data_IF_225061647189
#
_entry.id   IF_225061647189
#
_cell.length_a   1.000
_cell.length_b   1.000
_cell.length_c   1.000
_cell.angle_alpha   90.00
_cell.angle_beta   90.00
_cell.angle_gamma   90.00
#
_symmetry.space_group_name_H-M   'P 1'
#
loop_
_entity.id
_entity.type
_entity.pdbx_description
1 polymer ?
#
# COMPACT_ATOMS: atom_id res chain seq x y z
N UNK A 1 23.01 -11.78 33.22
CA UNK A 1 23.25 -12.29 31.32
C UNK A 1 22.72 -11.24 30.66
N UNK A 2 23.51 -10.80 29.18
CA UNK A 2 23.43 -10.28 28.42
C UNK A 2 22.48 -10.86 27.30
N UNK A 3 22.12 -10.96 26.37
CA UNK A 3 21.61 -11.90 25.17
C UNK A 3 20.98 -10.78 23.87
N UNK A 4 21.79 -10.63 23.12
CA UNK A 4 21.18 -9.66 22.39
C UNK A 4 21.79 -9.76 20.84
N UNK A 5 20.78 -9.15 20.07
CA UNK A 5 21.44 -9.36 17.78
C UNK A 5 21.66 -8.11 18.04
N UNK A 6 23.08 -8.36 17.29
CA UNK A 6 23.92 -7.46 16.38
C UNK A 6 23.80 -7.66 15.02
N UNK A 7 23.50 -6.64 13.94
CA UNK A 7 23.13 -6.93 12.93
C UNK A 7 24.30 -6.07 11.86
N UNK A 8 25.06 -6.45 11.62
CA UNK A 8 26.32 -5.97 10.48
C UNK A 8 25.48 -4.76 9.53
N UNK A 9 26.01 -3.47 9.64
CA UNK A 9 25.61 -2.51 8.51
C UNK A 9 24.31 -2.43 8.89
N UNK A 10 23.62 -1.90 9.67
CA UNK A 10 21.83 -2.59 9.76
C UNK A 10 21.19 -1.08 9.06
N UNK A 11 20.11 -1.90 8.31
CA UNK A 11 19.66 -0.59 6.90
C UNK A 11 18.67 -0.14 7.73
N UNK A 12 18.42 1.53 7.62
CA UNK A 12 17.18 1.90 7.73
C UNK A 12 15.66 1.49 7.58
N UNK A 13 16.07 0.64 6.17
CA UNK A 13 15.10 0.18 5.32
C UNK A 13 15.24 -1.05 4.80
N UNK A 14 14.83 -1.84 4.78
CA UNK A 14 14.78 -3.14 3.74
C UNK A 14 14.42 -3.48 2.57
N UNK A 15 14.81 -4.43 1.77
CA UNK A 15 13.87 -4.06 0.42
C UNK A 15 14.21 -5.99 0.20
N UNK A 16 13.42 -6.77 -0.40
CA UNK A 16 12.81 -7.90 -1.41
C UNK A 16 14.61 -8.24 -1.60
N UNK A 17 15.36 -9.31 -1.33
CA UNK A 17 16.78 -9.95 -1.78
C UNK A 17 17.38 -9.31 -0.88
N UNK A 18 17.52 -7.98 0.24
CA UNK A 18 18.55 -8.01 1.05
C UNK A 18 19.02 -9.11 2.19
N UNK A 19 20.64 -8.92 2.19
CA UNK A 19 21.24 -10.11 2.88
C UNK A 19 20.97 -9.37 4.74
N UNK A 20 20.61 -9.86 5.19
CA UNK A 20 20.70 -9.56 6.92
C UNK A 20 22.06 -10.13 7.32
N UNK A 21 22.79 -9.78 7.78
CA UNK A 21 24.14 -10.43 8.40
C UNK A 21 24.47 -9.84 10.23
N UNK A 22 24.77 -10.27 10.60
CA UNK A 22 25.06 -10.50 12.04
C UNK A 22 25.13 -11.28 12.99
N UNK A 23 25.41 -11.34 14.45
CA UNK A 23 25.81 -12.34 15.34
C UNK A 23 24.66 -11.83 16.19
N UNK A 24 24.52 -13.19 16.61
CA UNK A 24 23.58 -13.19 18.82
C UNK A 24 25.40 -13.14 19.21
N UNK A 25 24.49 -12.72 20.64
CA UNK A 25 25.98 -12.09 21.38
C UNK A 25 25.46 -12.50 22.73
N UNK A 26 26.35 -13.46 23.65
CA UNK A 26 25.63 -13.47 25.07
C UNK A 26 27.22 -13.19 25.89
N UNK A 27 26.70 -12.31 26.56
CA UNK A 27 27.99 -11.83 27.99
C UNK A 27 27.29 -12.47 29.22
N UNK A 28 27.87 -13.74 29.48
CA UNK A 28 27.76 -13.99 30.64
C UNK A 28 28.52 -13.95 32.09
N UNK A 29 27.32 -12.49 32.81
CA UNK A 29 27.35 -12.30 34.00
C UNK A 29 27.89 -13.52 34.98
N UNK A 30 26.97 -14.62 34.88
CA UNK A 30 27.18 -15.72 35.94
C UNK A 30 27.78 -17.11 35.64
N UNK A 31 27.41 -18.01 35.66
CA UNK A 31 27.28 -19.33 35.17
C UNK A 31 26.50 -19.18 34.63
N UNK A 32 26.50 -19.81 33.10
CA UNK A 32 24.87 -20.56 32.76
C UNK A 32 25.43 -21.79 31.76
N UNK A 33 24.04 -22.69 32.08
CA UNK A 33 23.76 -23.83 31.37
C UNK A 33 22.72 -23.51 30.51
N UNK A 34 23.68 -23.86 29.27
CA UNK A 34 22.57 -23.36 27.96
C UNK A 34 22.38 -24.97 26.80
N UNK A 35 20.87 -24.94 26.85
CA UNK A 35 20.80 -26.06 25.83
C UNK A 35 20.86 -25.75 24.42
N UNK A 36 20.43 -24.91 23.88
CA UNK A 36 20.69 -24.59 22.58
C UNK A 36 20.40 -22.78 22.24
N UNK A 37 21.04 -22.52 21.04
CA UNK A 37 20.87 -21.12 20.47
C UNK A 37 20.42 -21.16 19.42
N UNK A 38 18.68 -20.56 18.88
CA UNK A 38 18.63 -20.35 17.78
C UNK A 38 17.95 -19.21 17.37
N UNK A 39 17.74 -19.09 16.28
CA UNK A 39 17.74 -17.34 15.35
C UNK A 39 16.36 -17.76 14.92
N UNK A 40 15.24 -16.78 14.54
CA UNK A 40 14.36 -16.98 13.83
C UNK A 40 14.33 -16.31 13.47
N UNK A 41 13.52 -15.76 11.77
CA UNK A 41 13.82 -14.15 10.93
C UNK A 41 11.93 -14.65 10.57
N UNK A 42 10.75 -13.78 11.03
CA UNK A 42 9.83 -14.12 11.14
C UNK A 42 9.16 -12.42 10.30
N UNK A 43 8.14 -12.66 9.40
CA UNK A 43 7.32 -11.99 8.78
C UNK A 43 5.66 -11.96 9.61
N UNK A 44 5.04 -11.08 9.62
CA UNK A 44 3.70 -11.38 10.74
C UNK A 44 3.24 -10.31 10.40
N UNK A 45 1.26 -10.66 9.96
CA UNK A 45 -0.07 -9.68 9.74
C UNK A 45 -0.43 -9.91 10.74
N UNK A 46 -0.70 -8.96 11.34
CA UNK A 46 -1.92 -9.05 12.80
C UNK A 46 -2.92 -8.21 12.40
N UNK A 47 -4.22 -8.60 13.19
CA UNK A 47 -5.42 -7.95 12.90
C UNK A 47 -5.99 -7.88 14.11
N UNK A 48 -7.03 -6.82 14.72
CA UNK A 48 -7.16 -6.50 15.94
C UNK A 48 -8.44 -5.84 15.63
N UNK A 49 -9.86 -6.50 15.89
CA UNK A 49 -10.85 -5.95 16.03
C UNK A 49 -11.76 -6.24 17.55
N UNK A 50 -12.20 -4.99 17.89
CA UNK A 50 -12.72 -4.36 19.24
C UNK A 50 -14.34 -3.55 18.90
N UNK A 51 -15.53 -4.44 19.07
CA UNK A 51 -16.72 -3.89 18.57
C UNK A 51 -16.86 -3.10 19.96
N UNK A 52 -18.22 -1.99 19.95
CA UNK A 52 -18.60 -1.68 21.09
C UNK A 52 -19.23 -2.49 22.39
N UNK A 53 -19.35 -3.21 22.05
CA UNK A 53 -19.68 -4.79 22.79
C UNK A 53 -18.77 -5.04 23.39
N UNK A 54 -17.67 -4.67 23.36
CA UNK A 54 -16.24 -5.09 23.97
C UNK A 54 -15.86 -6.54 23.65
N UNK A 55 -16.41 -6.92 22.87
CA UNK A 55 -16.09 -8.78 21.82
C UNK A 55 -14.46 -7.97 21.00
N UNK A 56 -13.34 -8.83 21.23
CA UNK A 56 -12.28 -8.72 20.56
C UNK A 56 -12.46 -10.09 20.14
N UNK A 57 -11.68 -9.54 19.05
CA UNK A 57 -11.30 -10.85 17.92
C UNK A 57 -10.15 -10.14 17.17
N UNK A 58 -8.82 -11.19 17.59
CA UNK A 58 -7.65 -11.00 17.09
C UNK A 58 -6.93 -12.44 15.69
N UNK A 59 -6.51 -11.69 14.98
CA UNK A 59 -5.86 -12.66 14.09
C UNK A 59 -4.33 -12.60 14.02
N UNK A 60 -3.46 -13.57 13.71
CA UNK A 60 -2.04 -13.33 13.19
C UNK A 60 -1.73 -14.50 12.02
N UNK A 61 -1.67 -14.00 10.95
CA UNK A 61 -1.12 -14.57 9.68
C UNK A 61 0.61 -14.50 9.67
N UNK A 62 1.38 -15.38 9.66
CA UNK A 62 2.64 -15.57 9.42
C UNK A 62 2.97 -15.79 7.98
N UNK A 63 3.97 -14.55 7.22
CA UNK A 63 4.09 -13.94 6.19
C UNK A 63 5.26 -15.32 5.75
N UNK A 64 5.83 -15.35 6.38
CA UNK A 64 7.22 -16.15 6.51
C UNK A 64 7.71 -16.82 8.17
N UNK A 65 8.52 -17.83 7.74
CA UNK A 65 9.76 -18.08 9.30
C UNK A 65 10.47 -18.76 8.55
N UNK A 66 11.57 -18.19 8.94
CA UNK A 66 12.96 -19.12 9.15
C UNK A 66 13.62 -18.96 10.35
N UNK A 67 14.41 -20.16 10.11
CA UNK A 67 15.09 -20.70 11.10
C UNK A 67 16.03 -21.11 11.54
N UNK A 68 16.87 -20.68 12.20
CA UNK A 68 18.54 -21.32 11.97
C UNK A 68 19.27 -21.84 13.51
N UNK A 69 19.54 -23.09 13.82
CA UNK A 69 19.85 -23.49 14.85
C UNK A 69 21.35 -23.16 14.82
N UNK A 70 21.85 -22.30 16.14
CA UNK A 70 22.91 -21.71 16.01
C UNK A 70 24.01 -22.00 16.56
N UNK A 71 23.40 -22.91 18.00
CA UNK A 71 24.42 -23.61 18.70
C UNK A 71 23.55 -25.33 19.29
N UNK A 72 23.89 -26.26 19.07
CA UNK A 72 23.02 -27.32 19.74
C UNK A 72 23.84 -28.13 20.60
N UNK A 73 23.35 -28.63 21.36
CA UNK A 73 24.16 -29.35 23.23
C UNK A 73 24.12 -28.62 24.34
N UNK A 74 24.49 -29.31 24.91
CA UNK A 74 24.64 -29.16 26.22
C UNK A 74 26.13 -27.99 26.36
N UNK A 75 25.63 -27.33 26.69
CA UNK A 75 27.11 -25.85 27.31
C UNK A 75 26.74 -24.95 28.61
N UNK A 76 28.30 -25.50 29.15
CA UNK A 76 28.56 -24.61 30.22
C UNK A 76 28.96 -23.39 30.07
N UNK A 77 28.87 -21.92 30.03
CA UNK A 77 29.34 -20.82 29.94
C UNK A 77 29.76 -20.65 31.46
N UNK A 78 30.55 -19.58 31.57
CA UNK A 78 31.56 -19.04 32.40
C UNK A 78 31.19 -17.64 32.76
N UNK A 79 31.31 -16.80 33.87
CA UNK A 79 30.93 -15.21 34.02
C UNK A 79 32.84 -15.05 33.39
N UNK A 80 31.95 -13.94 32.77
CA UNK A 80 32.91 -12.83 31.92
C UNK A 80 33.41 -13.54 30.48
N UNK A 81 32.31 -14.51 30.12
CA UNK A 81 32.65 -15.20 28.53
C UNK A 81 31.74 -14.60 28.05
N UNK A 82 31.97 -13.88 26.73
CA UNK A 82 31.61 -13.39 25.27
C UNK A 82 31.32 -14.49 24.72
N UNK A 83 30.28 -15.06 23.99
CA UNK A 83 29.87 -15.83 22.86
C UNK A 83 29.24 -14.97 21.53
N UNK A 84 29.62 -15.43 20.57
CA UNK A 84 29.06 -15.06 19.26
C UNK A 84 28.74 -16.07 18.27
N UNK A 85 27.28 -16.10 17.98
CA UNK A 85 27.28 -17.22 16.78
C UNK A 85 26.50 -16.07 15.48
N UNK A 86 27.42 -16.40 14.72
CA UNK A 86 26.93 -15.50 12.92
C UNK A 86 25.61 -16.15 12.62
N UNK A 87 24.69 -15.41 11.98
CA UNK A 87 23.82 -15.67 11.03
C UNK A 87 23.46 -14.88 9.76
N UNK A 88 23.58 -15.45 8.87
CA UNK A 88 22.58 -15.20 7.92
C UNK A 88 21.21 -15.29 7.05
N UNK A 89 20.44 -14.31 6.81
CA UNK A 89 19.20 -14.60 6.33
C UNK A 89 18.64 -13.63 4.74
N UNK A 90 17.66 -13.98 3.86
CA UNK A 90 17.63 -12.92 2.92
C UNK A 90 16.21 -12.74 3.17
N UNK A 91 15.92 -11.39 3.13
CA UNK A 91 14.77 -11.05 2.79
C UNK A 91 13.65 -11.59 1.50
N UNK A 92 12.47 -12.03 1.78
CA UNK A 92 11.85 -12.91 0.93
C UNK A 92 11.21 -11.95 0.08
N UNK A 93 11.04 -12.13 -1.40
CA UNK A 93 10.45 -11.15 -2.08
C UNK A 93 8.39 -11.34 -1.99
N UNK A 94 8.38 -12.69 -1.90
CA UNK A 94 7.11 -13.03 -1.45
C UNK A 94 6.88 -13.81 -0.15
N UNK A 95 5.23 -13.76 0.67
CA UNK A 95 5.26 -14.76 1.54
C UNK A 95 5.44 -15.98 0.95
N UNK A 96 6.21 -16.76 1.83
CA UNK A 96 6.36 -18.05 1.95
C UNK A 96 5.99 -18.88 3.38
N UNK A 97 4.42 -19.40 2.75
CA UNK A 97 4.05 -19.84 4.01
C UNK A 97 3.71 -21.28 3.53
N UNK A 98 4.09 -22.28 5.22
CA UNK A 98 3.01 -23.49 5.09
C UNK A 98 2.07 -23.48 4.16
N UNK A 99 1.77 -24.35 3.10
CA UNK A 99 0.16 -24.78 2.27
C UNK A 99 -0.82 -25.24 3.39
N UNK A 100 -0.41 -25.83 4.77
CA UNK A 100 -1.39 -26.21 5.73
C UNK A 100 -2.62 -25.73 5.86
N UNK A 101 -2.67 -24.26 6.24
CA UNK A 101 -3.59 -23.71 6.20
C UNK A 101 -4.82 -23.00 5.65
N UNK A 102 -5.24 -24.45 5.06
CA UNK A 102 -6.65 -24.34 4.13
C UNK A 102 -7.57 -23.55 4.54
N UNK A 103 -7.74 -23.05 5.75
CA UNK A 103 -8.90 -22.11 6.52
C UNK A 103 -8.87 -21.11 5.54
N UNK A 104 -7.82 -20.71 5.43
CA UNK A 104 -7.99 -18.81 4.35
C UNK A 104 -8.49 -19.04 3.52
N UNK A 105 -8.38 -20.39 2.54
CA UNK A 105 -8.85 -20.44 0.79
C UNK A 105 -9.96 -20.19 0.63
N UNK A 106 -11.27 -20.31 1.87
CA UNK A 106 -12.36 -20.70 1.27
C UNK A 106 -13.30 -19.36 1.45
N UNK A 107 -13.21 -18.17 1.38
CA UNK A 107 -13.74 -17.27 1.61
C UNK A 107 -13.32 -16.27 0.35
N UNK A 108 -13.32 -16.52 -0.93
CA UNK A 108 -13.67 -15.37 -1.95
C UNK A 108 -12.77 -13.86 -1.96
N UNK A 109 -12.56 -13.57 -1.10
CA UNK A 109 -11.79 -11.95 -1.30
C UNK A 109 -10.27 -11.86 -0.99
N UNK A 110 -9.99 -13.13 -0.17
CA UNK A 110 -8.74 -12.92 0.84
C UNK A 110 -7.76 -13.89 -0.17
N UNK A 111 -7.95 -14.45 -1.12
CA UNK A 111 -7.08 -14.93 -1.98
C UNK A 111 -5.66 -14.92 -1.79
N UNK A 112 -4.82 -16.19 -1.46
CA UNK A 112 -3.64 -15.65 -1.48
C UNK A 112 -3.49 -15.97 -2.75
N UNK A 113 -2.39 -15.24 -3.53
CA UNK A 113 -1.62 -15.28 -4.42
C UNK A 113 -0.28 -15.20 -4.09
N UNK A 114 0.48 -16.17 -4.54
CA UNK A 114 1.84 -16.54 -3.93
C UNK A 114 3.10 -15.61 -4.70
N UNK A 115 2.54 -15.26 -6.10
CA UNK A 115 3.42 -13.76 -6.57
C UNK A 115 2.94 -12.45 -5.89
N UNK A 116 2.36 -11.90 -5.37
CA UNK A 116 2.31 -10.95 -4.43
C UNK A 116 3.38 -10.97 -3.75
N UNK A 117 4.02 -9.31 -3.84
CA UNK A 117 4.81 -9.19 -2.92
C UNK A 117 4.76 -8.96 -1.90
N UNK A 118 5.50 -9.02 -0.58
CA UNK A 118 5.03 -8.57 1.00
C UNK A 118 5.01 -7.06 0.76
N UNK A 119 4.56 -7.27 1.82
CA UNK A 119 3.34 -5.96 2.58
C UNK A 119 4.30 -5.18 3.24
N UNK A 120 4.44 -3.85 3.29
CA UNK A 120 5.24 -3.20 3.76
C UNK A 120 5.44 -3.26 5.18
N UNK A 121 6.37 -2.96 6.13
CA UNK A 121 6.33 -2.44 7.57
C UNK A 121 5.09 -1.37 7.96
N UNK A 122 4.63 -1.60 8.44
CA UNK A 122 2.93 -0.65 8.84
C UNK A 122 2.58 -0.89 9.84
N UNK A 123 2.05 -0.11 11.21
CA UNK A 123 0.94 -0.11 11.84
C UNK A 123 -0.43 0.85 11.70
N UNK A 124 -1.22 0.62 12.01
CA UNK A 124 -2.14 1.44 11.98
C UNK A 124 -3.38 1.19 13.43
N UNK A 125 -3.80 1.95 13.12
CA UNK A 125 -4.62 2.02 14.35
C UNK A 125 -6.26 2.90 13.83
N UNK A 126 -7.24 2.82 13.96
CA UNK A 126 -8.57 3.30 13.36
C UNK A 126 -9.40 3.16 14.84
N UNK A 127 -9.84 4.30 15.46
CA UNK A 127 -11.10 4.43 16.66
C UNK A 127 -12.17 4.82 15.79
N UNK A 128 -13.65 4.34 16.01
CA UNK A 128 -14.82 5.07 16.08
C UNK A 128 -15.66 4.38 16.75
N UNK A 129 -16.94 5.23 16.33
CA UNK A 129 -17.86 4.78 17.57
C UNK A 129 -18.66 3.09 17.41
N UNK A 130 -17.97 2.70 16.31
CA UNK A 130 -18.41 1.61 16.26
C UNK A 130 -17.10 0.14 16.96
N UNK A 131 -15.88 1.10 17.75
CA UNK A 131 -15.05 -0.12 18.20
C UNK A 131 -13.62 0.33 17.40
N UNK A 132 -12.89 -0.13 17.56
CA UNK A 132 -11.47 -0.37 17.27
C UNK A 132 -11.15 -1.02 16.17
N UNK A 133 -10.39 -0.93 14.91
CA UNK A 133 -9.83 -1.66 14.43
C UNK A 133 -8.29 -0.94 14.30
N UNK A 134 -7.32 -2.20 13.96
CA UNK A 134 -5.75 -2.43 14.70
C UNK A 134 -5.27 -3.18 13.30
N UNK A 135 -4.31 -2.87 12.65
CA UNK A 135 -3.33 -3.82 11.81
C UNK A 135 -2.00 -3.22 12.05
N UNK A 136 -1.19 -4.58 12.03
CA UNK A 136 0.33 -4.43 12.32
C UNK A 136 0.97 -5.52 11.53
N UNK A 137 1.65 -5.29 10.63
CA UNK A 137 2.60 -5.84 9.73
C UNK A 137 4.22 -6.09 10.21
N UNK A 138 4.89 -6.29 11.24
CA UNK A 138 5.79 -6.79 11.74
C UNK A 138 6.60 -7.92 11.12
N UNK A 139 8.19 -7.45 10.57
CA UNK A 139 9.35 -8.49 10.28
C UNK A 139 10.43 -7.95 11.56
N UNK A 140 10.98 -9.54 12.10
CA UNK A 140 11.66 -9.30 12.85
C UNK A 140 12.70 -10.31 12.91
N UNK A 141 13.74 -10.41 13.58
CA UNK A 141 14.81 -11.40 14.23
C UNK A 141 14.33 -11.60 15.31
N UNK A 142 14.05 -13.09 15.94
CA UNK A 142 14.18 -13.21 17.54
C UNK A 142 15.00 -14.10 17.74
N UNK A 143 16.41 -13.95 18.73
CA UNK A 143 16.85 -15.03 19.07
C UNK A 143 16.42 -15.93 20.84
N UNK A 144 16.17 -16.80 20.45
CA UNK A 144 16.57 -17.69 21.84
C UNK A 144 17.19 -18.91 22.06
N UNK A 145 17.53 -18.59 23.53
CA UNK A 145 18.27 -19.22 24.40
C UNK A 145 17.48 -19.98 25.14
N UNK A 146 17.61 -21.70 25.05
CA UNK A 146 17.27 -22.43 26.28
C UNK A 146 17.95 -23.03 27.02
N UNK A 147 17.66 -22.46 28.15
CA UNK A 147 18.96 -23.44 29.84
C UNK A 147 17.94 -24.43 30.26
N UNK A 148 18.41 -26.05 30.40
CA UNK A 148 17.98 -26.80 31.26
C UNK A 148 17.61 -25.91 32.89
N UNK A 149 16.36 -26.49 33.75
CA UNK A 149 16.63 -26.41 34.80
C UNK A 149 16.72 -27.74 35.36
N UNK A 150 17.02 -27.30 36.72
CA UNK A 150 16.96 -28.35 37.85
C UNK A 150 15.78 -28.86 38.04
N UNK A 151 14.33 -28.45 37.97
CA UNK A 151 13.19 -28.83 38.21
C UNK A 151 12.50 -29.13 36.96
N UNK A 152 13.29 -29.74 35.86
CA UNK A 152 12.74 -30.10 34.93
C UNK A 152 12.28 -29.34 33.63
N UNK A 153 12.52 -28.01 34.14
CA UNK A 153 11.90 -27.15 33.38
C UNK A 153 13.04 -26.07 32.56
N UNK A 154 12.10 -26.10 31.48
CA UNK A 154 13.50 -25.51 30.67
C UNK A 154 12.83 -24.00 30.39
N UNK A 155 14.24 -23.01 30.93
CA UNK A 155 13.78 -21.46 30.74
C UNK A 155 14.46 -21.34 29.49
N UNK A 156 13.24 -19.94 28.81
CA UNK A 156 14.16 -19.78 27.90
C UNK A 156 14.23 -17.91 27.76
N UNK A 157 14.88 -17.42 27.22
CA UNK A 157 15.76 -16.51 27.03
C UNK A 157 15.49 -15.72 26.11
N UNK A 158 14.76 -14.89 25.63
CA UNK A 158 14.88 -14.31 23.98
C UNK A 158 15.15 -13.12 23.92
N UNK A 159 15.83 -12.19 23.24
CA UNK A 159 16.20 -10.93 22.53
C UNK A 159 14.74 -10.78 20.79
N UNK A 160 14.80 -9.71 20.57
CA UNK A 160 14.15 -9.23 19.41
C UNK A 160 14.56 -8.05 18.99
N UNK A 161 14.92 -8.18 17.33
CA UNK A 161 15.06 -6.98 16.53
C UNK A 161 13.84 -6.73 15.72
N UNK A 162 13.27 -5.58 15.49
CA UNK A 162 12.29 -5.25 14.25
C UNK A 162 13.24 -4.32 13.40
N UNK A 163 12.87 -4.98 12.19
CA UNK A 163 13.09 -4.57 10.51
C UNK A 163 12.40 -3.86 10.05
N UNK A 164 12.27 -2.39 9.43
CA UNK A 164 11.49 -2.03 8.52
C UNK A 164 11.66 -2.85 7.47
N UNK A 165 10.47 -3.13 6.56
CA UNK A 165 10.79 -3.13 4.97
C UNK A 165 9.66 -2.28 3.97
N UNK A 166 10.24 -2.27 3.02
CA UNK A 166 9.73 -1.88 1.99
C UNK A 166 9.59 -2.71 0.50
N UNK A 167 8.55 -3.09 -0.04
CA UNK A 167 8.39 -3.79 -1.04
C UNK A 167 8.52 -2.56 -1.97
N UNK A 168 9.72 -3.10 -3.19
CA UNK A 168 10.27 -2.58 -4.32
C UNK A 168 9.19 -2.94 -5.42
N UNK A 169 9.22 -1.54 -6.51
CA UNK A 169 8.73 -1.79 -7.88
C UNK A 169 9.33 -2.68 -8.67
N UNK A 170 8.93 -3.67 -9.25
CA UNK A 170 9.64 -4.17 -10.40
C UNK A 170 9.67 -3.26 -11.59
N UNK A 171 11.09 -3.74 -12.12
CA UNK A 171 11.48 -2.86 -13.52
C UNK A 171 10.30 -3.00 -14.57
N UNK A 172 9.55 -3.81 -14.34
CA UNK A 172 8.44 -3.77 -15.82
C UNK A 172 7.48 -2.87 -15.57
N UNK A 173 7.66 -2.23 -14.56
CA UNK A 173 6.30 -1.61 -14.51
C UNK A 173 6.61 0.01 -15.15
N UNK A 174 6.05 0.16 -16.65
CA UNK A 174 7.31 1.59 -17.22
C UNK A 174 6.42 3.02 -16.20
N UNK A 175 6.99 3.59 -16.63
CA UNK A 175 7.35 4.90 -15.55
C UNK A 175 5.78 5.73 -16.29
N UNK A 176 5.42 5.58 -17.37
CA UNK A 176 4.20 6.09 -17.30
C UNK A 176 2.95 5.75 -16.97
N UNK A 177 2.33 5.95 -16.11
CA UNK A 177 0.70 5.09 -15.92
C UNK A 177 -0.14 5.04 -17.09
N UNK A 178 -0.46 4.59 -17.45
CA UNK A 178 -1.90 4.32 -18.27
C UNK A 178 -3.26 5.65 -17.49
N UNK A 179 -3.34 6.51 -18.34
CA UNK A 179 -4.31 7.25 -17.87
C UNK A 179 -5.96 6.84 -18.22
N UNK A 180 -6.38 6.81 -16.67
CA UNK A 180 -7.64 6.63 -17.21
C UNK A 180 -8.64 8.21 -17.36
N UNK A 181 -9.41 7.97 -18.81
CA UNK A 181 -9.76 9.00 -19.22
C UNK A 181 -11.39 8.71 -18.63
N UNK A 182 -12.62 9.66 -18.29
CA UNK A 182 -13.54 10.32 -18.35
C UNK A 182 -14.18 11.72 -19.52
N UNK A 183 -15.03 10.86 -19.94
CA UNK A 183 -15.52 11.63 -20.94
C UNK A 183 -16.89 12.15 -20.69
N UNK A 184 -17.40 13.59 -20.45
CA UNK A 184 -18.69 14.16 -20.43
C UNK A 184 -19.30 14.98 -21.46
N UNK A 185 -20.40 14.89 -22.03
CA UNK A 185 -21.20 16.49 -22.58
C UNK A 185 -21.69 17.19 -21.42
N UNK A 186 -21.51 18.79 -21.99
CA UNK A 186 -22.08 19.75 -20.97
C UNK A 186 -22.53 20.59 -21.79
N UNK A 187 -23.60 21.14 -21.94
CA UNK A 187 -24.47 21.93 -22.41
C UNK A 187 -24.89 23.11 -21.38
N UNK A 188 -24.44 24.13 -21.42
CA UNK A 188 -24.37 25.64 -21.40
C UNK A 188 -25.50 26.45 -22.08
N UNK A 189 -26.55 26.31 -21.40
CA UNK A 189 -28.04 27.48 -22.05
C UNK A 189 -27.96 28.74 -21.11
N UNK A 190 -28.10 29.77 -22.04
CA UNK A 190 -28.16 31.04 -21.25
C UNK A 190 -28.44 32.03 -22.35
N UNK A 191 -28.50 33.16 -22.44
CA UNK A 191 -28.53 34.45 -23.27
C UNK A 191 -27.16 34.62 -23.41
N UNK A 192 -26.16 34.81 -22.31
CA UNK A 192 -24.80 34.74 -21.94
C UNK A 192 -23.74 33.84 -22.77
N UNK A 193 -24.23 33.14 -23.69
CA UNK A 193 -23.59 32.40 -24.35
C UNK A 193 -23.20 33.26 -25.80
N UNK A 194 -23.77 34.05 -25.83
CA UNK A 194 -23.81 35.19 -26.82
C UNK A 194 -23.07 36.14 -26.91
N UNK A 195 -21.87 36.92 -27.54
CA UNK A 195 -20.87 37.89 -27.40
C UNK A 195 -21.92 39.22 -27.07
N UNK A 196 -23.00 39.24 -27.51
CA UNK A 196 -24.00 40.80 -27.21
C UNK A 196 -24.54 40.93 -25.50
N UNK A 197 -24.40 39.34 -25.03
CA UNK A 197 -25.14 39.89 -23.58
C UNK A 197 -24.08 39.04 -23.03
N UNK A 198 -22.84 39.16 -23.03
CA UNK A 198 -21.99 38.59 -22.32
C UNK A 198 -21.43 40.07 -20.97
N UNK A 199 -21.30 40.96 -21.38
CA UNK A 199 -20.82 42.47 -21.10
C UNK A 199 -22.09 43.53 -20.47
N UNK A 200 -23.85 42.63 -20.47
CA UNK A 200 -24.25 44.27 -19.61
C UNK A 200 -25.32 43.16 -19.15
N UNK A 201 -25.99 43.54 -17.79
CA UNK A 201 -27.25 43.21 -17.52
C UNK A 201 -28.40 42.79 -18.34
N UNK A 202 -28.99 41.60 -18.14
CA UNK A 202 -30.12 41.18 -19.19
C UNK A 202 -30.99 42.49 -18.60
N UNK A 203 -32.14 42.64 -19.26
CA UNK A 203 -33.28 43.59 -19.02
C UNK A 203 -34.36 42.56 -18.55
N UNK A 204 -35.77 42.77 -17.78
CA UNK A 204 -36.55 42.12 -17.38
C UNK A 204 -37.49 41.24 -18.42
N UNK A 205 -37.47 41.93 -19.73
CA UNK A 205 -38.11 41.07 -21.02
C UNK A 205 -37.03 40.24 -21.09
N UNK A 206 -35.76 40.22 -21.58
CA UNK A 206 -34.67 38.86 -21.82
C UNK A 206 -34.25 37.98 -21.03
N UNK A 207 -34.91 38.63 -19.58
CA UNK A 207 -34.73 37.67 -18.02
C UNK A 207 -36.51 36.87 -18.52
N UNK A 208 -37.09 36.85 -18.69
CA UNK A 208 -38.70 36.54 -19.38
C UNK A 208 -38.50 35.88 -19.94
N UNK A 209 -37.87 36.36 -21.31
CA UNK A 209 -37.86 35.97 -22.71
C UNK A 209 -37.14 34.89 -22.13
N UNK A 210 -36.33 34.41 -21.47
CA UNK A 210 -35.11 32.61 -21.29
C UNK A 210 -35.71 31.94 -20.64
N UNK A 211 -37.37 32.23 -20.06
CA UNK A 211 -38.56 31.54 -19.15
C UNK A 211 -39.36 30.63 -20.67
N UNK A 212 -39.35 31.46 -21.40
CA UNK A 212 -40.15 30.82 -22.48
C UNK A 212 -40.25 30.78 -24.13
N UNK A 213 -38.76 30.76 -24.35
CA UNK A 213 -38.26 30.62 -25.93
C UNK A 213 -36.99 29.85 -25.71
N UNK A 214 -36.40 29.31 -26.61
CA UNK A 214 -35.18 28.45 -27.13
C UNK A 214 -34.63 29.54 -26.80
N UNK A 215 -33.70 29.03 -25.69
CA UNK A 215 -31.84 30.04 -24.93
C UNK A 215 -30.83 29.34 -25.97
N UNK A 216 -30.54 29.95 -26.52
CA UNK A 216 -28.86 29.48 -27.58
C UNK A 216 -27.91 28.65 -26.29
N UNK A 217 -27.87 27.41 -26.72
CA UNK A 217 -27.08 26.37 -25.99
C UNK A 217 -25.39 26.14 -27.07
N UNK A 218 -24.68 26.14 -25.93
CA UNK A 218 -23.16 25.69 -26.33
C UNK A 218 -22.92 24.20 -25.55
N UNK A 219 -22.54 23.39 -26.84
CA UNK A 219 -22.46 22.10 -26.06
C UNK A 219 -20.61 21.75 -26.42
N UNK A 220 -20.55 21.35 -25.41
CA UNK A 220 -18.89 20.82 -25.05
C UNK A 220 -18.72 19.47 -24.72
N UNK A 221 -17.41 19.01 -25.02
CA UNK A 221 -17.07 17.42 -24.87
C UNK A 221 -15.95 17.91 -23.63
N UNK A 222 -15.90 17.70 -22.14
CA UNK A 222 -14.84 17.61 -20.89
C UNK A 222 -14.43 16.30 -20.95
N UNK A 223 -12.92 16.41 -21.11
CA UNK A 223 -12.53 15.14 -20.66
C UNK A 223 -11.43 15.07 -19.80
N UNK A 224 -11.70 14.19 -18.80
CA UNK A 224 -10.59 14.48 -17.55
C UNK A 224 -9.65 13.09 -17.64
N UNK A 225 -8.94 13.29 -17.77
CA UNK A 225 -7.93 12.41 -17.48
C UNK A 225 -6.96 11.81 -16.63
N UNK A 226 -6.71 10.75 -15.13
CA UNK A 226 -5.88 10.85 -13.91
C UNK A 226 -5.41 9.40 -14.27
N UNK A 227 -3.68 9.26 -13.39
CA UNK A 227 -3.68 7.79 -13.42
C UNK A 227 -4.28 6.82 -13.11
N UNK A 228 -4.08 5.51 -13.08
CA UNK A 228 -4.36 4.55 -12.35
C UNK A 228 -3.47 4.14 -11.04
N UNK A 229 -2.31 4.74 -10.97
CA UNK A 229 -1.35 4.29 -10.37
C UNK A 229 -0.19 5.46 -10.53
N UNK A 230 0.59 5.94 -9.15
CA UNK A 230 1.92 6.63 -9.35
C UNK A 230 2.79 6.08 -8.18
N UNK A 231 3.72 6.80 -8.00
CA UNK A 231 5.13 6.05 -7.28
C UNK A 231 4.86 7.41 -6.43
N UNK A 232 4.99 7.59 -4.54
CA UNK A 232 5.02 7.83 -3.93
C UNK A 232 5.91 8.92 -3.54
N UNK A 233 5.44 10.22 -3.93
CA UNK A 233 6.09 11.38 -4.30
C UNK A 233 6.34 12.23 -5.25
N UNK A 234 6.40 11.00 -6.74
CA UNK A 234 5.83 11.62 -8.12
C UNK A 234 4.58 12.59 -7.92
N UNK A 235 4.93 13.20 -9.24
CA UNK A 235 3.70 14.58 -9.26
C UNK A 235 2.81 13.87 -9.75
N UNK A 236 1.55 13.96 -9.99
CA UNK A 236 0.06 13.78 -10.15
C UNK A 236 -0.25 14.15 -11.24
N UNK A 237 -0.36 13.46 -12.32
CA UNK A 237 -0.88 14.56 -13.91
C UNK A 237 -2.24 14.52 -13.23
N UNK A 238 -2.88 15.71 -13.47
CA UNK A 238 -4.23 15.99 -13.51
C UNK A 238 -4.77 16.62 -14.61
N UNK A 239 -5.33 16.20 -16.43
CA UNK A 239 -5.18 16.52 -17.76
C UNK A 239 -6.54 16.85 -17.60
N UNK A 240 -7.17 17.92 -18.02
CA UNK A 240 -8.18 18.10 -18.31
C UNK A 240 -8.21 18.35 -19.63
N UNK A 241 -9.44 18.54 -20.31
CA UNK A 241 -9.29 18.71 -22.07
C UNK A 241 -10.86 19.51 -22.58
N UNK A 242 -11.00 20.53 -22.83
CA UNK A 242 -12.68 21.22 -23.27
C UNK A 242 -12.42 21.12 -24.68
N UNK A 243 -13.47 20.74 -25.46
CA UNK A 243 -13.54 20.53 -26.94
C UNK A 243 -15.34 20.89 -27.42
N UNK A 244 -15.23 22.08 -27.71
CA UNK A 244 -16.22 22.54 -28.36
C UNK A 244 -16.85 21.88 -29.04
N UNK A 245 -18.24 21.25 -29.66
CA UNK A 245 -19.07 20.75 -30.54
C UNK A 245 -20.20 21.53 -31.02
N UNK A 246 -19.92 22.52 -32.37
CA UNK A 246 -20.93 23.25 -32.80
C UNK A 246 -21.44 22.38 -33.73
N UNK A 247 -21.84 21.02 -33.93
CA UNK A 247 -23.07 20.64 -34.61
C UNK A 247 -23.76 19.99 -33.60
N UNK A 248 -24.02 20.50 -31.91
CA UNK A 248 -24.91 20.70 -31.07
C UNK A 248 -24.79 21.68 -30.63
N UNK A 249 -24.20 22.79 -31.07
CA UNK A 249 -24.22 24.03 -30.85
C UNK A 249 -25.13 25.12 -31.21
N UNK A 250 -26.58 25.67 -30.41
CA UNK A 250 -27.47 26.79 -31.58
C UNK A 250 -26.85 27.91 -30.92
N UNK A 251 -25.85 28.81 -30.53
CA UNK A 251 -25.06 29.98 -30.28
C UNK A 251 -24.49 29.82 -31.28
N UNK A 252 -24.09 31.21 -32.33
CA UNK A 252 -23.22 30.93 -33.72
C UNK A 252 -21.88 31.48 -33.00
N UNK A 253 -21.44 31.15 -31.73
CA UNK A 253 -19.86 32.14 -31.27
C UNK A 253 -19.79 31.02 -30.10
N UNK A 254 -18.57 30.49 -29.96
CA UNK A 254 -18.20 30.06 -29.16
C UNK A 254 -17.88 30.17 -27.91
N UNK A 255 -18.46 30.42 -26.62
CA UNK A 255 -17.99 30.96 -25.90
C UNK A 255 -16.63 30.63 -24.70
N UNK A 256 -16.36 31.40 -23.86
CA UNK A 256 -15.13 30.83 -23.25
C UNK A 256 -15.58 30.12 -22.08
N UNK A 257 -14.92 29.40 -21.39
CA UNK A 257 -15.00 28.39 -20.11
C UNK A 257 -13.79 28.68 -19.17
N UNK A 258 -14.40 28.85 -18.37
CA UNK A 258 -13.19 29.09 -17.19
C UNK A 258 -13.30 27.68 -16.06
N UNK A 259 -11.48 27.44 -15.56
CA UNK A 259 -11.85 26.56 -14.16
C UNK A 259 -11.92 27.68 -12.99
N UNK A 260 -12.83 27.35 -12.11
CA UNK A 260 -13.70 28.33 -11.11
C UNK A 260 -12.76 27.07 -9.74
N UNK A 261 -13.10 26.16 -9.66
CA UNK A 261 -12.25 25.61 -8.93
C UNK A 261 -11.86 23.85 -8.75
N UNK A 262 -10.87 23.82 -8.27
CA UNK A 262 -9.97 22.36 -8.56
C UNK A 262 -9.64 21.87 -7.27
N UNK A 263 -10.02 20.21 -6.61
CA UNK A 263 -9.82 20.00 -5.50
C UNK A 263 -9.64 18.22 -6.21
N UNK A 264 -8.33 17.61 -5.48
CA UNK A 264 -7.68 16.31 -5.70
C UNK A 264 -7.82 15.81 -4.24
N UNK A 265 -8.60 14.84 -3.66
CA UNK A 265 -8.60 13.89 -2.89
C UNK A 265 -8.44 12.46 -2.85
N UNK A 266 -8.01 11.75 -1.97
CA UNK A 266 -7.59 10.03 -2.00
C UNK A 266 -8.53 10.00 -0.39
N UNK A 267 -9.22 8.37 -0.77
CA UNK A 267 -9.67 8.11 0.19
C UNK A 267 -8.60 6.51 0.25
N UNK A 268 -8.45 6.60 1.70
CA UNK A 268 -7.61 4.95 1.80
C UNK A 268 -8.49 4.30 2.36
N UNK A 269 -9.17 3.15 2.00
CA UNK A 269 -9.57 1.65 2.63
C UNK A 269 -8.75 0.68 3.54
N UNK A 270 -8.76 0.91 4.62
CA UNK A 270 -7.78 -0.10 5.11
C UNK A 270 -9.03 -1.36 5.79
N UNK A 271 -9.17 -2.31 4.80
CA UNK A 271 -9.49 -3.51 5.19
C UNK A 271 -9.02 -4.31 6.42
N UNK A 272 -9.99 -5.22 7.56
CA UNK A 272 -8.98 -5.74 8.51
C UNK A 272 -9.72 -7.28 8.38
N UNK A 273 -9.51 -8.06 8.46
CA UNK A 273 -9.94 -9.40 8.94
C UNK A 273 -9.62 -10.22 10.38
N UNK A 274 -10.53 -10.32 10.96
CA UNK A 274 -10.25 -10.96 12.22
C UNK A 274 -10.74 -12.26 12.52
N UNK A 275 -9.85 -13.36 13.20
CA UNK A 275 -10.50 -14.74 13.33
C UNK A 275 -10.98 -14.63 14.65
N UNK A 276 -12.46 -14.99 14.38
CA UNK A 276 -13.52 -14.93 15.85
C UNK A 276 -13.30 -16.87 16.34
N UNK A 277 -14.53 -17.02 16.97
CA UNK A 277 -14.54 -18.60 17.99
C UNK A 277 -15.26 -19.26 16.64
N UNK A 278 -16.25 -18.87 15.84
CA UNK A 278 -16.62 -19.37 15.00
C UNK A 278 -17.24 -18.63 13.15
N UNK A 279 -16.66 -17.48 13.59
CA UNK A 279 -16.70 -16.86 12.34
C UNK A 279 -15.54 -15.81 11.88
N UNK A 280 -15.32 -15.30 10.71
CA UNK A 280 -14.48 -14.70 10.49
C UNK A 280 -15.13 -13.31 10.62
N UNK A 281 -14.57 -12.13 11.43
CA UNK A 281 -14.63 -10.79 11.33
C UNK A 281 -13.95 -9.84 10.74
N UNK A 282 -15.13 -9.01 9.41
CA UNK A 282 -14.51 -8.00 8.73
C UNK A 282 -14.75 -6.65 9.41
N UNK A 283 -13.62 -5.62 8.96
CA UNK A 283 -14.28 -4.10 9.59
C UNK A 283 -12.97 -3.42 8.42
N UNK A 284 -13.65 -2.36 7.88
CA UNK A 284 -12.62 -1.31 7.15
C UNK A 284 -13.01 -0.02 8.01
N UNK A 285 -12.26 0.82 7.55
CA UNK A 285 -11.43 2.16 8.07
C UNK A 285 -11.28 3.06 6.77
N UNK A 286 -12.13 4.14 6.43
CA UNK A 286 -11.97 4.80 5.48
C UNK A 286 -11.36 6.01 5.80
N UNK A 287 -10.29 6.54 5.13
CA UNK A 287 -9.87 7.97 5.64
C UNK A 287 -9.81 8.83 4.47
N UNK A 288 -10.51 9.94 4.36
CA UNK A 288 -10.16 11.20 3.11
C UNK A 288 -9.20 11.53 3.50
N UNK A 289 -8.18 12.01 2.51
CA UNK A 289 -7.56 12.83 2.51
C UNK A 289 -7.74 13.85 1.39
N UNK A 290 -7.57 15.35 1.72
CA UNK A 290 -7.47 16.21 0.38
C UNK A 290 -5.81 16.35 0.13
N UNK A 291 -5.46 16.20 -1.26
CA UNK A 291 -4.11 15.70 -1.98
C UNK A 291 -3.90 17.52 -2.06
N UNK A 292 -4.92 18.21 -2.99
CA UNK A 292 -4.43 19.19 -3.17
C UNK A 292 -6.36 20.44 -3.16
N UNK A 293 -6.00 21.30 -3.18
CA UNK A 293 -7.83 21.93 -2.98
C UNK A 293 -7.20 23.84 -3.53
N UNK A 294 -8.10 24.05 -4.63
CA UNK A 294 -7.73 25.41 -4.66
C UNK A 294 -9.29 25.97 -5.41
N UNK A 295 -9.73 26.86 -4.60
CA UNK A 295 -10.90 28.01 -5.09
C UNK A 295 -10.43 29.08 -5.63
N UNK A 296 -11.76 29.61 -6.48
CA UNK A 296 -11.72 30.93 -7.21
C UNK A 296 -10.65 31.21 -8.12
N UNK A 297 -10.63 30.03 -8.83
CA UNK A 297 -9.60 29.91 -9.66
C UNK A 297 -10.78 31.21 -11.22
N UNK A 298 -9.77 31.42 -12.32
CA UNK A 298 -10.14 31.68 -12.89
C UNK A 298 -8.88 31.37 -14.52
N UNK A 299 -8.86 29.97 -14.72
CA UNK A 299 -8.08 29.52 -15.56
C UNK A 299 -9.02 29.30 -16.68
N UNK A 300 -8.70 30.05 -17.63
CA UNK A 300 -9.59 30.09 -19.27
C UNK A 300 -9.04 28.56 -19.66
N UNK A 301 -9.94 27.16 -20.32
CA UNK A 301 -10.05 26.24 -20.73
C UNK A 301 -10.05 26.13 -21.96
N UNK A 302 -10.99 27.03 -22.73
CA UNK A 302 -11.08 27.46 -24.32
C UNK A 302 -11.27 28.65 -23.80
N UNK A 303 -10.63 29.54 -24.78
CA UNK A 303 -10.55 30.54 -25.18
C UNK A 303 -11.82 31.64 -26.35
N UNK A 304 -12.67 30.64 -26.76
CA UNK A 304 -13.40 30.67 -28.00
C UNK A 304 -12.87 31.59 -28.73
N UNK A 305 -11.10 31.36 -29.53
CA UNK A 305 -10.56 32.13 -31.04
C UNK A 305 -10.73 30.94 -31.63
N UNK A 306 -10.48 29.70 -31.58
CA UNK A 306 -10.46 29.02 -32.59
C UNK A 306 -11.64 27.79 -32.82
N UNK A 307 -12.50 28.22 -34.04
CA UNK A 307 -13.13 27.52 -34.67
C UNK A 307 -12.51 26.24 -35.30
N UNK A 308 -12.52 25.02 -34.85
CA UNK A 308 -12.25 23.77 -35.14
C UNK A 308 -11.05 23.67 -34.68
N UNK A 309 -9.87 24.41 -33.90
CA UNK A 309 -8.70 24.20 -33.17
C UNK A 309 -8.85 22.89 -32.14
N UNK A 310 -8.12 21.70 -32.30
CA UNK A 310 -8.02 21.14 -30.84
C UNK A 310 -7.44 21.79 -29.82
N UNK A 311 -8.44 21.62 -28.68
CA UNK A 311 -7.27 22.08 -27.40
C UNK A 311 -6.45 21.37 -26.88
N UNK A 312 -4.99 21.70 -26.49
CA UNK A 312 -4.37 21.44 -25.99
C UNK A 312 -5.12 20.17 -24.75
N UNK A 313 -4.41 19.59 -24.07
CA UNK A 313 -4.98 19.10 -22.83
C UNK A 313 -4.27 19.92 -21.80
N UNK A 314 -4.49 20.42 -20.64
CA UNK A 314 -3.76 21.53 -19.63
C UNK A 314 -3.56 20.36 -18.35
N UNK A 315 -2.35 20.21 -18.34
CA UNK A 315 -1.54 19.34 -17.32
C UNK A 315 -2.21 19.89 -16.02
N UNK A 316 -2.99 19.85 -15.05
CA UNK A 316 -2.93 21.19 -13.52
C UNK A 316 -1.91 20.07 -12.93
N UNK A 317 -1.49 18.84 -12.42
CA UNK A 317 -0.92 18.51 -11.78
C UNK A 317 0.84 18.68 -12.15
N UNK A 318 1.08 19.24 -13.19
CA UNK A 318 2.54 20.36 -13.78
C UNK A 318 1.89 21.28 -13.32
N UNK A 319 1.12 21.93 -13.42
CA UNK A 319 0.58 23.12 -13.38
C UNK A 319 0.74 23.34 -11.97
N UNK A 320 0.01 22.91 -10.73
CA UNK A 320 0.48 23.35 -9.32
C UNK A 320 1.38 22.61 -8.52
N UNK A 321 1.97 21.75 -9.16
CA UNK A 321 3.24 20.90 -8.22
C UNK A 321 2.34 20.33 -7.95
N UNK A 322 1.18 19.49 -8.07
CA UNK A 322 0.50 18.31 -7.05
C UNK A 322 1.26 17.00 -6.98
N UNK A 323 1.03 17.01 -5.79
CA UNK A 323 1.93 15.90 -5.26
C UNK A 323 1.32 14.31 -4.11
N UNK A 324 1.42 13.11 -4.47
CA UNK A 324 0.91 12.31 -3.45
C UNK A 324 1.93 12.20 -2.60
N UNK A 325 2.85 12.77 -1.90
CA UNK A 325 3.32 12.88 -0.52
C UNK A 325 2.66 12.35 0.45
N UNK A 326 3.49 11.41 1.47
CA UNK A 326 3.50 10.67 2.65
C UNK A 326 1.85 9.72 2.13
N UNK A 327 2.42 8.97 1.32
CA UNK A 327 0.34 8.57 0.89
C UNK A 327 0.81 7.02 1.39
N UNK A 328 0.38 6.37 2.26
CA UNK A 328 0.95 4.96 2.72
C UNK A 328 0.54 3.86 1.65
N UNK A 329 1.65 2.88 0.93
CA UNK A 329 1.56 2.31 0.00
C UNK A 329 0.46 1.32 0.14
N UNK A 330 -0.50 0.74 -1.08
CA UNK A 330 -1.22 -0.11 -1.22
C UNK A 330 -0.98 -1.14 -0.92
N UNK A 331 -1.24 -2.58 -0.27
CA UNK A 331 -0.55 -3.77 -0.39
C UNK A 331 -1.98 -4.58 0.00
N UNK A 332 -1.50 -5.38 -0.06
CA UNK A 332 -2.66 -7.24 0.54
C UNK A 332 -1.81 -8.00 1.45
N UNK A 333 -1.84 -8.67 2.14
CA UNK A 333 -2.02 -9.66 3.09
C UNK A 333 -2.68 -10.70 3.21
N UNK A 334 -2.68 -11.36 3.97
CA UNK A 334 -3.55 -12.47 4.16
C UNK A 334 -5.17 -11.92 5.19
N UNK A 335 -4.92 -10.98 5.89
CA UNK A 335 -6.21 -10.92 6.95
C UNK A 335 -6.00 -8.86 7.14
N UNK A 336 -4.85 -8.47 6.43
CA UNK A 336 -4.82 -6.82 6.01
C UNK A 336 -5.14 -6.26 4.60
N UNK A 337 -5.82 -5.26 3.84
CA UNK A 337 -5.55 -4.78 2.70
C UNK A 337 -5.80 -3.76 3.09
N UNK A 338 -4.89 -2.72 1.81
CA UNK A 338 -5.32 -1.71 1.84
C UNK A 338 -5.07 -1.00 0.21
N UNK A 339 -6.50 -0.15 0.29
CA UNK A 339 -6.33 0.11 -1.51
C UNK A 339 -6.73 1.76 -1.09
N UNK A 340 -7.08 2.65 -2.47
CA UNK A 340 -7.11 3.67 -2.58
C UNK A 340 -8.16 4.13 -3.93
N UNK A 341 -8.73 5.54 -3.27
CA UNK A 341 -10.03 5.81 -4.67
C UNK A 341 -9.38 6.92 -4.79
N UNK A 342 -8.77 7.93 -6.24
CA UNK A 342 -8.39 8.71 -6.54
C UNK A 342 -9.70 9.36 -6.74
N UNK A 343 -10.47 10.58 -6.25
CA UNK A 343 -11.19 11.70 -6.66
C UNK A 343 -10.39 12.93 -7.27
N UNK A 344 -11.42 13.62 -8.66
CA UNK A 344 -11.53 15.01 -8.46
C UNK A 344 -12.08 15.59 -8.73
N UNK A 345 -12.68 15.94 -8.09
CA UNK A 345 -14.10 17.27 -8.37
C UNK A 345 -13.13 18.66 -9.29
N UNK A 346 -13.96 19.50 -9.74
CA UNK A 346 -13.90 20.77 -9.90
C UNK A 346 -15.24 21.44 -10.96
N UNK A 347 -15.22 22.87 -10.85
CA UNK A 347 -16.42 23.64 -11.11
C UNK A 347 -16.10 23.90 -12.48
N UNK A 348 -16.52 24.11 -13.43
CA UNK A 348 -16.45 24.61 -14.78
C UNK A 348 -17.40 26.07 -14.75
N UNK A 349 -17.25 26.88 -15.69
CA UNK A 349 -18.10 28.20 -15.42
C UNK A 349 -18.43 28.52 -17.38
N UNK A 350 -19.16 28.53 -17.94
CA UNK A 350 -19.51 29.17 -18.91
C UNK A 350 -20.37 30.45 -19.08
N UNK A 351 -20.01 31.58 -19.40
CA UNK A 351 -21.08 32.52 -18.93
C UNK A 351 -21.50 33.03 -17.46
N UNK A 352 -22.76 32.68 -17.26
CA UNK A 352 -23.21 32.61 -15.72
C UNK A 352 -23.54 31.06 -15.55
N UNK A 353 -23.04 29.79 -16.14
CA UNK A 353 -23.76 28.91 -15.72
C UNK A 353 -22.73 28.05 -15.41
N UNK A 354 -22.79 27.38 -14.18
CA UNK A 354 -21.87 26.42 -13.16
C UNK A 354 -21.96 25.08 -13.76
N UNK A 355 -20.87 24.17 -14.05
CA UNK A 355 -20.44 22.92 -13.81
C UNK A 355 -19.92 22.05 -12.89
N UNK A 356 -20.54 20.82 -11.95
CA UNK A 356 -19.54 20.63 -11.47
C UNK A 356 -18.97 19.03 -12.09
N UNK A 357 -17.45 19.07 -12.64
CA UNK A 357 -16.84 17.76 -12.77
C UNK A 357 -16.51 17.24 -11.79
N UNK A 358 -16.55 15.59 -12.15
CA UNK A 358 -16.32 14.24 -10.74
C UNK A 358 -15.55 13.93 -12.03
N UNK A 359 -14.63 13.08 -11.69
CA UNK A 359 -13.86 12.08 -12.14
C UNK A 359 -13.24 11.06 -10.85
N UNK A 360 -13.50 9.78 -10.42
CA UNK A 360 -13.53 9.00 -9.90
C UNK A 360 -12.42 7.58 -10.31
N UNK A 361 -10.81 7.71 -9.77
CA UNK A 361 -10.71 6.05 -10.06
C UNK A 361 -9.89 5.27 -9.41
N UNK A 362 -11.17 4.21 -8.91
CA UNK A 362 -11.32 3.45 -8.05
C UNK A 362 -9.82 2.40 -8.35
N UNK A 363 -9.26 1.81 -7.43
CA UNK A 363 -8.50 0.89 -6.80
C UNK A 363 -7.05 1.57 -7.74
N UNK A 364 -6.68 3.15 -7.30
CA UNK A 364 -5.65 3.85 -7.46
C UNK A 364 -4.79 3.22 -6.65
N UNK A 365 -3.44 2.77 -7.63
CA UNK A 365 -1.87 2.47 -6.93
C UNK A 365 -0.95 3.33 -6.25
N UNK A 366 -0.98 3.33 -5.18
CA UNK A 366 0.30 4.18 -4.55
C UNK A 366 1.40 3.04 -4.80
N UNK A 367 2.35 3.03 -5.91
CA UNK A 367 3.81 2.56 -5.75
C UNK A 367 4.68 2.56 -4.85
N UNK A 368 5.66 1.89 -4.34
CA UNK A 368 6.98 1.95 -3.62
C UNK A 368 7.73 2.95 -4.70
N UNK A 369 8.62 4.28 -4.16
CA UNK A 369 9.13 4.60 -4.84
C UNK A 369 11.12 3.82 -5.07
N UNK A 370 11.61 2.96 -4.52
CA UNK A 370 11.80 2.45 -4.69
C UNK A 370 12.39 1.30 -5.93
N UNK A 371 13.21 1.09 -6.94
CA UNK A 371 13.40 0.69 -7.81
C UNK A 371 14.31 -0.46 -7.44
N UNK A 372 14.21 -1.92 -7.72
CA UNK A 372 15.25 -2.94 -7.84
C UNK A 372 15.65 -3.17 -9.23
N UNK A 373 16.43 -2.58 -9.63
CA UNK A 373 17.19 -3.05 -10.96
C UNK A 373 16.87 -5.13 -11.23
N UNK A 374 16.49 -5.41 -12.25
CA UNK A 374 16.64 -6.55 -12.06
C UNK A 374 18.30 -7.10 -12.56
N UNK A 375 18.21 -8.07 -11.55
CA UNK A 375 19.73 -8.71 -11.74
C UNK A 375 19.71 -8.91 -13.49
N UNK A 376 20.35 -7.80 -14.47
CA UNK A 376 21.29 -8.88 -15.55
C UNK A 376 21.52 -10.02 -15.37
N UNK A 377 20.84 -10.94 -16.28
CA UNK A 377 21.42 -12.86 -16.63
C UNK A 377 22.53 -12.12 -16.65
N UNK A 378 23.19 -12.80 -15.39
CA UNK A 378 24.66 -12.76 -15.66
C UNK A 378 25.32 -14.21 -16.39
N UNK A 379 25.60 -14.02 -17.87
CA UNK A 379 26.17 -15.08 -18.58
C UNK A 379 26.94 -16.00 -17.89
N UNK A 380 25.72 -16.30 -17.36
CA UNK A 380 26.49 -18.13 -16.75
C UNK A 380 27.84 -18.50 -17.49
N UNK A 381 29.10 -18.30 -17.31
CA UNK A 381 30.09 -18.99 -18.30
C UNK A 381 30.14 -19.90 -17.53
N UNK A 382 30.24 -21.00 -18.81
CA UNK A 382 30.08 -22.56 -18.29
C UNK A 382 31.14 -23.21 -17.84
N UNK A 383 31.05 -23.33 -16.25
CA UNK A 383 32.37 -24.10 -16.08
C UNK A 383 33.37 -24.77 -17.17
N UNK A 384 34.55 -24.19 -16.83
CA UNK A 384 35.82 -25.16 -17.31
C UNK A 384 35.82 -26.49 -16.80
N UNK A 385 35.43 -27.27 -17.37
CA UNK A 385 35.87 -28.98 -16.36
C UNK A 385 37.42 -28.95 -15.84
N UNK A 386 37.49 -29.10 -15.21
CA UNK A 386 38.56 -30.22 -14.28
C UNK A 386 38.95 -29.76 -12.70
N UNK A 387 38.94 -29.94 -12.09
CA UNK A 387 39.47 -30.98 -10.80
C UNK A 387 39.01 -32.11 -9.82
N UNK A 388 38.95 -33.40 -9.72
CA UNK A 388 38.45 -33.94 -8.87
C UNK A 388 39.36 -33.11 -7.57
N UNK A 389 38.28 -33.23 -6.22
CA UNK A 389 38.78 -33.33 -5.40
C UNK A 389 37.56 -33.88 -4.17
N UNK A 390 37.64 -34.73 -3.89
CA UNK A 390 36.74 -35.13 -2.58
C UNK A 390 35.99 -34.59 -1.47
N UNK A 391 35.34 -34.26 -1.19
CA UNK A 391 34.36 -33.55 -0.02
C UNK A 391 33.42 -34.16 0.41
N UNK A 392 32.86 -34.88 1.24
CA UNK A 392 31.61 -35.27 2.05
C UNK A 392 30.76 -34.24 1.75
N UNK A 393 29.42 -35.30 1.41
CA UNK A 393 28.34 -35.14 1.64
C UNK A 393 27.47 -34.60 3.15
N UNK A 394 27.03 -33.26 2.87
CA UNK A 394 25.84 -32.98 4.13
C UNK A 394 25.08 -33.01 3.34
N UNK A 395 24.23 -34.69 3.51
CA UNK A 395 22.71 -34.40 3.67
C UNK A 395 21.97 -33.57 4.29
N UNK A 396 21.00 -32.66 3.49
CA UNK A 396 19.85 -31.95 3.75
C UNK A 396 19.04 -32.71 4.39
N UNK A 397 18.83 -32.83 6.29
CA UNK A 397 17.69 -33.64 6.82
C UNK A 397 16.63 -32.79 6.18
N UNK A 398 15.82 -33.02 5.89
CA UNK A 398 14.51 -32.96 5.68
C UNK A 398 13.88 -33.30 7.43
N UNK A 399 13.63 -32.22 8.07
CA UNK A 399 13.05 -32.72 9.81
C UNK A 399 11.31 -32.93 9.52
N UNK A 400 10.75 -34.01 9.39
CA UNK A 400 9.49 -34.30 9.07
C UNK A 400 9.26 -33.34 10.77
N UNK A 401 8.41 -32.50 10.87
CA UNK A 401 7.73 -31.93 11.93
C UNK A 401 6.26 -32.61 12.40
N UNK A 402 6.19 -33.84 12.84
CA UNK A 402 5.24 -34.20 13.45
C UNK A 402 4.47 -33.06 14.71
N UNK A 403 3.10 -33.03 14.93
CA UNK A 403 2.86 -32.53 15.38
C UNK A 403 2.47 -32.96 16.99
N UNK A 404 2.68 -32.28 17.71
CA UNK A 404 2.37 -32.49 19.08
C UNK A 404 1.66 -30.93 19.69
N UNK A 405 0.68 -31.03 19.52
CA UNK A 405 -0.25 -30.06 20.16
C UNK A 405 -1.58 -30.43 20.18
N UNK A 406 -1.52 -31.70 21.30
CA UNK A 406 -2.98 -32.12 22.25
C UNK A 406 -2.39 -31.66 23.62
N UNK A 407 -2.78 -30.49 24.05
CA UNK A 407 -2.80 -30.40 25.88
C UNK A 407 -4.44 -29.33 25.48
N UNK A 408 -5.65 -31.21 26.32
CA UNK A 408 -6.53 -29.92 26.05
C UNK A 408 -6.47 -28.69 27.69
N UNK A 409 -7.85 -28.11 27.46
CA UNK A 409 -8.01 -26.82 28.31
C UNK A 409 -8.34 -27.78 29.39
N UNK A 410 -8.15 -27.18 30.32
CA UNK A 410 -8.43 -27.61 32.17
C UNK A 410 -9.95 -27.59 32.24
N UNK A 411 -10.39 -28.33 33.02
CA UNK A 411 -11.74 -28.55 33.14
C UNK A 411 -12.02 -27.85 34.51
N UNK A 412 -13.03 -26.65 33.84
CA UNK A 412 -13.51 -26.32 35.16
C UNK A 412 -14.61 -27.22 35.55
N UNK A 413 -14.42 -28.01 36.97
CA UNK A 413 -15.89 -28.27 37.88
C UNK A 413 -16.37 -27.08 38.48
N UNK A 414 -17.93 -27.33 38.49
CA UNK A 414 -19.01 -26.37 39.31
C UNK A 414 -18.96 -26.11 40.59
#
# INVERSE_FOLDING_TARGET
MEFDIVINNPKSQYLPGDLIEGRVVLNAKTKVDAGAVRIDFIGKSKSYLEHDTRTTYRSTAILFQFASALCTGNYTFYAGQRLEWPFSFTFPRTPQRPIEDKKFEKEGCWLYDSEWPLPPSTAFKYVSVRGTLKCDVQYKLRAELTTPDFTFRTRRFHCKKELSFLPSRESKCPPSSPLAATSMVWNAQSLRVLPEYQCRSLTMKEKMHSFFKDVPVSSFQVTTSLPNRLVSGEKLPVLIHVKHRPAQSTAGATPEIHLRELSVSLTTETYVRAKGEFFWNDADAKEKRTIFQIKRLNIPLHDGSNQGSESTPIDFGDRFDIRCDSVPLDFQSYNVRRRHTLKLKGVLQCADKRHELRHTVPGFRVLSPVYMESPSPTLVAAPATNARSSCSSSSAMMIDLESTLDDPPPRYEP
#
